data_IF_765723904263
#
_entry.id   IF_765723904263
#
_cell.length_a   1.000
_cell.length_b   1.000
_cell.length_c   1.000
_cell.angle_alpha   90.00
_cell.angle_beta   90.00
_cell.angle_gamma   90.00
#
_symmetry.space_group_name_H-M   'P 1'
#
loop_
_entity.id
_entity.type
_entity.pdbx_description
1 polymer ?
#
# COMPACT_ATOMS: atom_id res chain seq x y z
N UNK A 1 11.48 -0.56 11.37
CA UNK A 1 12.40 -0.49 9.52
C UNK A 1 13.41 -0.10 10.51
N UNK A 2 14.68 -0.56 10.19
CA UNK A 2 15.61 -0.57 10.74
C UNK A 2 16.01 0.89 9.25
N UNK A 3 16.13 1.94 9.88
CA UNK A 3 16.85 3.27 9.01
C UNK A 3 18.13 3.26 9.02
N UNK A 4 18.47 3.31 7.32
CA UNK A 4 19.99 3.37 7.08
C UNK A 4 20.69 4.37 8.17
N UNK A 5 21.62 4.05 8.00
CA UNK A 5 22.93 4.96 8.68
C UNK A 5 23.27 6.25 7.54
N UNK A 6 22.87 7.18 7.64
CA UNK A 6 23.12 8.19 6.70
C UNK A 6 24.48 7.82 5.56
N UNK A 7 25.71 7.20 6.02
CA UNK A 7 26.47 6.96 5.23
C UNK A 7 26.06 5.81 3.80
N UNK A 8 25.10 5.07 4.48
CA UNK A 8 24.38 4.32 3.30
C UNK A 8 23.30 4.53 2.07
N UNK A 9 22.95 6.32 2.74
CA UNK A 9 21.93 6.69 1.63
C UNK A 9 22.95 7.72 0.82
N UNK A 10 22.31 7.28 -0.61
CA UNK A 10 23.06 8.17 -1.64
C UNK A 10 22.65 9.82 -1.47
N UNK A 11 21.26 10.04 -0.97
CA UNK A 11 20.74 11.47 -1.40
C UNK A 11 21.20 12.43 -0.54
N UNK A 12 22.21 11.82 0.75
CA UNK A 12 23.00 12.62 1.66
C UNK A 12 24.41 13.38 1.10
N UNK A 13 24.74 13.33 -0.07
CA UNK A 13 25.92 13.58 -0.98
C UNK A 13 25.11 14.54 -1.92
N UNK A 14 24.22 14.43 -2.43
CA UNK A 14 23.45 14.96 -3.65
C UNK A 14 23.23 16.30 -3.53
N UNK A 15 23.15 17.61 -4.33
CA UNK A 15 23.03 18.68 -4.01
C UNK A 15 21.88 18.94 -5.49
N UNK A 16 21.09 19.83 -5.04
CA UNK A 16 19.80 20.30 -6.10
C UNK A 16 20.24 21.34 -7.16
N UNK A 17 19.51 21.41 -8.19
CA UNK A 17 20.26 22.82 -8.72
C UNK A 17 19.95 24.02 -8.47
N UNK A 18 18.90 24.15 -7.45
CA UNK A 18 19.34 25.65 -6.13
C UNK A 18 20.61 25.03 -4.86
N UNK A 19 21.24 24.43 -4.75
CA UNK A 19 22.23 23.74 -4.19
C UNK A 19 21.43 23.52 -2.47
N UNK A 20 20.06 23.24 -2.40
CA UNK A 20 19.97 22.32 -1.23
C UNK A 20 20.45 20.89 -1.16
N UNK A 21 20.56 20.39 -0.20
CA UNK A 21 21.01 19.72 0.27
C UNK A 21 18.96 18.58 -0.22
N UNK A 22 19.77 17.24 -0.85
CA UNK A 22 18.68 16.31 -1.74
C UNK A 22 17.88 15.86 -0.92
N UNK A 23 18.62 15.22 0.39
CA UNK A 23 17.98 14.36 1.35
C UNK A 23 17.22 15.14 1.80
N UNK A 24 17.74 16.32 2.46
CA UNK A 24 16.55 17.28 3.13
C UNK A 24 15.35 17.70 2.52
N UNK A 25 15.80 18.04 0.56
CA UNK A 25 14.66 18.15 0.02
C UNK A 25 13.62 17.12 -0.06
N UNK A 26 14.06 16.03 0.07
CA UNK A 26 12.81 14.43 0.10
C UNK A 26 12.36 14.60 1.13
N UNK A 27 12.84 15.06 2.33
CA UNK A 27 12.53 14.36 3.46
C UNK A 27 11.14 15.79 3.86
N UNK A 28 11.54 17.29 3.49
CA UNK A 28 10.53 18.39 3.67
C UNK A 28 9.65 17.80 2.74
N UNK A 29 9.81 17.13 1.39
CA UNK A 29 8.31 17.41 0.71
C UNK A 29 7.45 16.23 1.28
N UNK A 30 7.81 14.79 1.66
CA UNK A 30 6.97 13.87 2.75
C UNK A 30 6.23 14.90 3.46
N UNK A 31 7.13 15.47 4.45
CA UNK A 31 6.77 16.45 5.70
C UNK A 31 5.57 17.55 5.12
N UNK A 32 5.62 18.52 4.25
CA UNK A 32 4.78 19.07 4.06
C UNK A 32 3.56 18.53 3.37
N UNK A 33 3.77 17.16 2.72
CA UNK A 33 2.24 17.03 2.25
C UNK A 33 1.66 16.60 3.37
N UNK A 34 2.30 15.25 4.49
CA UNK A 34 1.63 15.26 5.44
C UNK A 34 0.81 15.81 5.70
N UNK A 35 1.17 17.42 6.44
CA UNK A 35 0.60 18.43 6.73
C UNK A 35 -0.43 19.44 6.12
N UNK A 36 -0.53 19.16 4.68
CA UNK A 36 -1.26 19.50 3.58
C UNK A 36 -0.66 21.20 3.52
N UNK A 37 0.26 21.39 3.47
CA UNK A 37 1.54 22.85 3.20
C UNK A 37 1.28 22.44 1.70
N UNK A 38 0.60 22.67 0.49
CA UNK A 38 0.67 22.60 -0.38
C UNK A 38 1.89 23.84 -1.35
N UNK A 39 1.77 24.92 -0.74
CA UNK A 39 2.72 26.20 -2.10
C UNK A 39 4.15 25.03 -1.85
N UNK A 40 4.19 25.17 -0.59
CA UNK A 40 5.98 24.22 -0.41
C UNK A 40 5.98 22.98 -0.60
N UNK A 41 5.33 22.33 -0.56
CA UNK A 41 5.03 20.70 -1.39
C UNK A 41 5.26 20.89 -2.51
N UNK A 42 4.86 21.76 -3.52
CA UNK A 42 4.65 22.03 -5.03
C UNK A 42 6.42 22.55 -5.06
N UNK A 43 6.90 23.31 -4.50
CA UNK A 43 8.09 24.14 -4.81
C UNK A 43 9.21 22.65 -4.13
N UNK A 44 9.12 22.11 -3.51
CA UNK A 44 10.34 21.02 -3.35
C UNK A 44 9.77 19.41 -4.16
N UNK A 45 8.77 19.70 -4.84
CA UNK A 45 8.66 18.16 -5.77
C UNK A 45 9.08 18.81 -7.15
N UNK A 46 9.34 20.45 -7.61
CA UNK A 46 9.47 21.53 -8.54
C UNK A 46 10.87 21.16 -8.26
N UNK A 47 11.77 21.25 -7.38
CA UNK A 47 13.02 21.31 -7.30
C UNK A 47 14.07 20.17 -7.85
N UNK A 48 12.99 18.89 -7.09
CA UNK A 48 13.46 17.61 -7.44
C UNK A 48 13.25 17.31 -8.89
N UNK A 49 11.82 17.44 -9.54
CA UNK A 49 11.64 17.41 -10.98
C UNK A 49 13.08 18.43 -11.61
N UNK A 50 13.58 19.62 -11.27
CA UNK A 50 14.48 20.59 -12.43
C UNK A 50 15.46 20.30 -11.82
N UNK A 51 15.81 19.20 -11.02
CA UNK A 51 17.42 19.09 -10.65
C UNK A 51 17.83 17.48 -11.52
N UNK A 52 17.45 16.39 -11.79
CA UNK A 52 17.76 15.44 -12.39
C UNK A 52 16.67 14.00 -12.86
N UNK A 53 16.72 13.32 -13.80
CA UNK A 53 16.12 12.15 -13.85
C UNK A 53 15.98 11.66 -12.45
N UNK A 54 16.75 10.81 -11.78
CA UNK A 54 17.23 10.13 -10.80
C UNK A 54 15.90 10.84 -9.44
N UNK A 55 16.41 12.41 -8.88
CA UNK A 55 15.38 13.01 -8.48
C UNK A 55 13.70 12.97 -8.94
N UNK A 56 13.65 12.89 -10.05
CA UNK A 56 12.30 12.62 -10.23
C UNK A 56 11.91 11.39 -9.96
N UNK A 57 12.50 10.15 -10.28
CA UNK A 57 11.84 8.84 -10.14
C UNK A 57 11.90 8.86 -8.84
N UNK A 58 13.05 9.94 -7.78
CA UNK A 58 12.65 9.43 -6.15
C UNK A 58 11.43 10.00 -5.69
N UNK A 59 10.84 11.79 -6.54
CA UNK A 59 9.85 12.39 -5.83
C UNK A 59 8.65 11.21 -6.51
N UNK A 60 8.65 10.05 -7.43
CA UNK A 60 7.35 9.61 -7.86
C UNK A 60 7.45 8.09 -6.71
N UNK A 61 8.54 7.82 -6.25
CA UNK A 61 8.79 6.62 -5.53
C UNK A 61 8.29 7.22 -3.88
N UNK A 62 8.54 8.77 -3.74
CA UNK A 62 7.61 9.22 -2.32
C UNK A 62 6.53 9.38 -2.74
N UNK A 63 5.55 9.92 -3.52
CA UNK A 63 4.39 10.17 -3.64
C UNK A 63 3.47 9.01 -3.74
N UNK A 64 4.12 7.82 -4.07
CA UNK A 64 3.29 6.39 -4.14
C UNK A 64 3.26 5.69 -2.72
N UNK A 65 4.48 6.30 -1.98
CA UNK A 65 4.41 5.52 -0.53
C UNK A 65 3.33 6.23 0.25
N UNK A 66 3.69 7.53 0.07
CA UNK A 66 2.75 8.49 0.83
C UNK A 66 1.26 9.25 0.51
N UNK A 67 0.83 8.02 -0.84
CA UNK A 67 -0.01 8.06 -0.62
C UNK A 67 -0.94 6.77 0.49
N UNK A 68 -0.38 5.59 1.02
CA UNK A 68 -0.44 4.61 1.43
C UNK A 68 -0.27 5.33 3.06
N UNK A 69 0.74 5.82 3.09
CA UNK A 69 1.52 5.76 4.91
C UNK A 69 0.82 7.46 5.23
N UNK A 70 0.39 8.40 4.72
CA UNK A 70 0.01 9.99 5.06
C UNK A 70 -1.15 9.94 4.75
N UNK A 71 -1.48 9.23 3.50
CA UNK A 71 -2.94 9.23 2.94
C UNK A 71 -4.23 8.52 3.68
N UNK A 72 -3.37 7.39 3.25
CA UNK A 72 -4.11 6.06 3.91
C UNK A 72 -5.62 6.06 3.64
N UNK A 73 -6.44 5.52 5.23
CA UNK A 73 -7.62 5.25 4.79
C UNK A 73 -8.78 6.66 4.64
N UNK A 74 -8.10 7.74 4.91
CA UNK A 74 -8.51 9.28 4.75
C UNK A 74 -8.93 8.89 3.34
N UNK A 75 -7.76 8.64 2.54
CA UNK A 75 -8.52 8.50 1.21
C UNK A 75 -8.06 7.04 0.21
N UNK A 76 -9.23 6.12 0.24
CA UNK A 76 -8.02 4.27 -0.67
C UNK A 76 -8.07 4.87 -1.83
N UNK A 77 -8.32 5.52 -2.53
CA UNK A 77 -8.44 5.83 -4.01
C UNK A 77 -6.97 6.36 -4.17
N UNK A 78 -6.69 6.98 -3.09
CA UNK A 78 -5.27 7.81 -3.83
C UNK A 78 -4.14 7.00 -4.64
N UNK A 79 -3.85 5.86 -3.81
CA UNK A 79 -2.59 5.09 -4.86
C UNK A 79 -3.10 4.94 -6.45
N UNK A 80 -4.55 4.79 -6.98
CA UNK A 80 -4.72 4.55 -7.76
C UNK A 80 -5.09 5.67 -8.69
N UNK A 81 -4.69 6.91 -8.14
CA UNK A 81 -4.79 7.82 -9.20
C UNK A 81 -3.23 8.34 -9.63
N UNK A 82 -2.53 7.96 -7.94
CA UNK A 82 -0.73 8.29 -8.13
C UNK A 82 -0.31 7.45 -9.58
N UNK A 83 -0.69 6.50 -9.49
CA UNK A 83 -0.48 5.33 -10.14
C UNK A 83 -0.90 5.59 -11.55
N UNK A 84 -1.70 6.49 -11.88
CA UNK A 84 -2.44 6.51 -13.03
C UNK A 84 -1.22 7.66 -13.69
N UNK A 85 -1.38 8.62 -12.69
CA UNK A 85 -0.30 9.71 -13.04
C UNK A 85 1.21 9.31 -13.46
N UNK A 86 1.22 8.42 -12.44
CA UNK A 86 2.74 7.85 -13.13
C UNK A 86 2.81 7.21 -14.24
N UNK A 87 1.62 6.36 -14.70
CA UNK A 87 1.72 5.87 -16.30
C UNK A 87 1.50 6.87 -17.04
N UNK A 88 1.55 7.50 -16.79
CA UNK A 88 0.54 9.28 -17.77
C UNK A 88 2.03 10.06 -17.78
N UNK A 89 2.42 9.69 -17.00
CA UNK A 89 4.03 10.73 -17.36
C UNK A 89 5.46 10.35 -18.15
N UNK A 90 5.10 8.97 -17.92
CA UNK A 90 6.12 8.52 -19.00
C UNK A 90 5.93 8.04 -20.58
N UNK A 91 4.51 8.30 -20.98
CA UNK A 91 4.38 9.03 -22.31
C UNK A 91 5.05 9.92 -22.96
N UNK A 92 5.26 10.77 -21.72
CA UNK A 92 6.49 12.30 -22.17
C UNK A 92 7.40 12.41 -22.31
N UNK A 93 8.27 12.26 -23.00
CA UNK A 93 9.91 12.34 -22.63
C UNK A 93 10.25 13.71 -21.76
N UNK A 94 11.45 13.64 -21.12
CA UNK A 94 12.08 14.42 -20.92
C UNK A 94 12.62 15.55 -21.90
N UNK A 95 12.74 16.91 -22.05
CA UNK A 95 12.45 17.74 -20.74
C UNK A 95 11.12 18.43 -20.91
N UNK A 96 10.17 17.94 -21.55
CA UNK A 96 8.68 18.44 -21.83
C UNK A 96 7.90 18.83 -20.89
N UNK A 97 8.06 20.26 -20.60
CA UNK A 97 7.35 20.49 -19.49
C UNK A 97 6.19 20.00 -18.45
N UNK A 98 5.00 19.72 -19.71
CA UNK A 98 4.02 19.18 -19.41
C UNK A 98 4.45 17.76 -18.25
N UNK A 99 5.39 17.16 -18.89
CA UNK A 99 5.63 15.81 -17.96
C UNK A 99 5.57 16.59 -16.18
N UNK A 100 6.04 17.56 -16.65
CA UNK A 100 5.84 17.88 -15.16
C UNK A 100 4.43 17.79 -14.24
N UNK A 101 3.81 18.38 -15.03
CA UNK A 101 1.64 18.19 -14.51
C UNK A 101 1.51 17.49 -13.28
N UNK A 102 2.15 16.13 -14.33
CA UNK A 102 1.33 14.91 -13.39
C UNK A 102 1.64 14.63 -11.91
N UNK A 103 3.37 15.21 -12.10
CA UNK A 103 3.83 15.36 -10.64
C UNK A 103 3.14 16.31 -9.75
N UNK A 104 3.41 17.53 -10.03
CA UNK A 104 2.30 18.25 -9.20
C UNK A 104 1.02 18.26 -8.89
N UNK A 105 0.30 17.96 -10.29
CA UNK A 105 -0.54 17.43 -9.72
C UNK A 105 -1.20 16.11 -8.60
N UNK A 106 -0.25 15.37 -8.66
CA UNK A 106 -0.23 14.10 -7.55
C UNK A 106 0.31 14.39 -6.12
N UNK A 107 1.32 15.59 -6.13
CA UNK A 107 1.53 16.65 -4.83
C UNK A 107 0.21 17.52 -4.33
N UNK A 108 -0.53 18.11 -5.17
CA UNK A 108 -1.21 18.73 -5.23
C UNK A 108 -2.51 18.05 -4.21
N UNK A 109 -2.89 16.60 -4.86
CA UNK A 109 -3.95 16.21 -4.55
C UNK A 109 -3.63 15.57 -3.26
N UNK A 110 -2.60 15.23 -2.94
CA UNK A 110 -2.18 13.93 -1.90
C UNK A 110 -2.01 15.67 -0.43
N UNK A 111 -1.70 16.50 -0.93
CA UNK A 111 -1.78 17.31 0.12
C UNK A 111 -3.37 17.57 0.57
N UNK A 112 -3.82 18.05 -0.40
CA UNK A 112 -5.70 18.35 -0.07
C UNK A 112 -6.64 16.59 0.31
N UNK A 113 -5.90 15.91 0.23
CA UNK A 113 -6.28 14.69 1.00
C UNK A 113 -6.65 14.64 2.23
N UNK A 114 -7.54 14.00 2.70
CA UNK A 114 -7.86 13.48 4.17
C UNK A 114 -6.99 12.66 4.68
N UNK A 115 -5.78 12.82 5.66
CA UNK A 115 -4.80 12.42 6.54
C UNK A 115 -4.90 11.20 6.89
N UNK A 116 -4.42 9.87 7.11
CA UNK A 116 -4.33 8.98 8.01
C UNK A 116 -3.18 8.23 8.19
N UNK A 117 -2.72 8.11 8.78
CA UNK A 117 -1.40 7.20 9.14
C UNK A 117 -1.33 5.70 9.86
N UNK A 118 -3.13 5.15 9.84
CA UNK A 118 -3.46 3.61 10.76
C UNK A 118 -2.19 2.47 10.26
N UNK A 119 -2.38 2.27 8.76
CA UNK A 119 -1.00 1.64 8.04
C UNK A 119 0.03 1.51 8.63
N UNK A 120 0.50 2.57 8.50
CA UNK A 120 1.95 3.28 8.80
C UNK A 120 2.22 2.73 10.22
N UNK A 121 1.50 3.11 11.07
CA UNK A 121 1.44 2.80 12.99
C UNK A 121 1.40 1.06 13.13
N UNK A 122 0.67 0.74 12.16
CA UNK A 122 0.04 -0.85 12.40
C UNK A 122 1.49 -1.68 11.70
N UNK A 123 1.57 -1.48 10.52
CA UNK A 123 3.20 -1.59 10.21
C UNK A 123 4.29 -1.95 11.05
N UNK A 124 4.30 -0.47 11.56
CA UNK A 124 5.39 -0.48 13.16
C UNK A 124 5.20 -0.47 13.85
N UNK A 125 3.79 -1.37 14.51
CA UNK A 125 3.72 -2.03 15.65
C UNK A 125 4.15 -3.35 15.60
N UNK A 126 3.54 -3.90 14.56
CA UNK A 126 3.64 -5.56 13.83
C UNK A 126 5.08 -5.71 14.04
N UNK A 127 6.08 -4.89 12.94
CA UNK A 127 7.95 -4.97 13.48
C UNK A 127 8.16 -5.39 14.67
N UNK A 128 7.62 -4.07 15.73
CA UNK A 128 7.74 -4.39 17.16
C UNK A 128 7.61 -5.97 17.94
N UNK A 129 6.51 -6.09 17.67
CA UNK A 129 5.41 -6.96 18.46
C UNK A 129 6.10 -8.44 18.00
N UNK A 130 6.60 -8.78 16.59
CA UNK A 130 6.96 -9.86 16.11
C UNK A 130 8.29 -9.86 16.71
N UNK A 131 9.13 -8.73 17.01
CA UNK A 131 10.90 -8.82 17.71
C UNK A 131 10.38 -9.53 18.79
N UNK A 132 9.21 -8.63 19.81
CA UNK A 132 9.08 -9.67 21.16
C UNK A 132 7.98 -10.51 21.32
N UNK A 133 8.51 -11.85 19.98
CA UNK A 133 7.91 -12.99 19.92
C UNK A 133 6.22 -13.03 19.95
N UNK A 134 5.56 -11.80 19.50
CA UNK A 134 4.41 -12.14 18.69
C UNK A 134 4.24 -12.91 17.42
N UNK A 135 3.36 -13.91 17.58
CA UNK A 135 3.32 -14.77 16.43
C UNK A 135 1.31 -15.06 16.09
N UNK A 136 1.41 -15.12 14.38
CA UNK A 136 0.02 -15.30 14.49
C UNK A 136 -0.48 -16.70 14.52
N UNK A 137 -1.20 -16.90 15.63
CA UNK A 137 -2.40 -18.51 15.53
C UNK A 137 -2.47 -18.86 14.39
N UNK A 138 -2.34 -19.74 13.84
CA UNK A 138 -3.59 -20.66 12.65
C UNK A 138 -4.90 -21.04 13.37
N UNK A 139 -5.79 -20.49 13.07
CA UNK A 139 -6.98 -21.18 13.09
C UNK A 139 -7.70 -23.03 12.87
N UNK A 140 -7.97 -23.18 13.54
CA UNK A 140 -8.60 -24.61 13.71
C UNK A 140 -9.90 -24.48 12.18
N UNK A 141 -10.26 -23.56 11.67
CA UNK A 141 -10.72 -23.79 10.01
C UNK A 141 -9.99 -23.30 9.05
N UNK A 142 -8.50 -22.98 9.29
CA UNK A 142 -8.24 -22.72 8.20
C UNK A 142 -7.32 -24.45 8.02
N UNK A 143 -7.50 -24.78 8.81
CA UNK A 143 -6.87 -26.38 8.44
C UNK A 143 -8.07 -27.53 7.99
N UNK A 144 -7.82 -26.71 6.21
CA UNK A 144 -9.59 -28.13 5.65
C UNK A 144 -8.56 -28.81 4.64
N UNK A 145 -9.26 -29.16 3.53
CA UNK A 145 -9.26 -30.07 2.19
C UNK A 145 -8.22 -29.21 1.66
N UNK A 146 -7.57 -28.51 1.45
CA UNK A 146 -6.30 -27.98 1.06
C UNK A 146 -5.16 -28.02 1.83
N UNK A 147 -4.99 -28.53 3.19
CA UNK A 147 -3.64 -28.28 4.19
C UNK A 147 -3.46 -29.77 4.51
N UNK A 148 -2.08 -30.11 4.41
CA UNK A 148 -1.80 -31.44 4.54
C UNK A 148 -2.63 -31.54 6.18
N UNK A 149 -2.34 -30.92 6.90
CA UNK A 149 -2.79 -31.23 8.75
C UNK A 149 -4.26 -31.19 8.98
N UNK A 150 -5.17 -30.76 7.93
CA UNK A 150 -6.42 -31.14 7.46
C UNK A 150 -7.36 -32.27 6.78
N UNK A 151 -6.40 -32.88 5.52
CA UNK A 151 -6.23 -33.65 5.19
C UNK A 151 -6.00 -34.83 5.83
N UNK A 152 -5.12 -35.18 6.96
CA UNK A 152 -4.72 -36.17 7.83
C UNK A 152 -5.84 -35.91 9.08
N UNK A 153 -6.34 -35.06 8.96
CA UNK A 153 -7.68 -35.16 10.33
C UNK A 153 -8.89 -35.76 9.68
N UNK A 154 -8.96 -35.79 8.62
CA UNK A 154 -10.17 -36.76 7.24
C UNK A 154 -11.03 -35.49 6.85
N UNK A 155 -11.10 -33.89 6.87
CA UNK A 155 -11.88 -32.74 6.70
C UNK A 155 -11.77 -32.91 5.65
N UNK A 156 -12.71 -32.67 4.42
CA UNK A 156 -13.28 -33.22 3.15
C UNK A 156 -13.85 -31.46 2.78
N UNK A 157 -14.75 -31.71 1.48
CA UNK A 157 -15.25 -30.31 1.20
C UNK A 157 -16.73 -29.91 2.26
N UNK A 158 -16.75 -30.88 2.56
CA UNK A 158 -18.33 -30.73 3.47
C UNK A 158 -17.71 -29.34 4.74
N UNK A 159 -15.98 -29.96 5.18
CA UNK A 159 -15.47 -29.64 6.70
C UNK A 159 -15.62 -28.01 6.01
N UNK A 160 -14.61 -28.03 4.84
CA UNK A 160 -14.71 -26.45 4.08
C UNK A 160 -15.71 -25.32 3.84
N UNK A 161 -16.95 -26.22 3.06
CA UNK A 161 -18.14 -25.36 3.15
C UNK A 161 -18.48 -24.66 4.46
N UNK A 162 -18.87 -25.55 5.58
CA UNK A 162 -19.22 -25.22 6.59
C UNK A 162 -18.48 -24.61 7.50
N UNK A 163 -17.78 -24.15 7.46
CA UNK A 163 -16.23 -23.94 8.55
C UNK A 163 -15.22 -23.28 7.35
N UNK A 164 -14.41 -23.19 7.10
CA UNK A 164 -13.42 -23.19 6.17
C UNK A 164 -13.48 -22.00 4.82
N UNK A 165 -15.22 -21.89 4.22
CA UNK A 165 -15.63 -20.78 3.15
C UNK A 165 -16.15 -19.79 4.03
N UNK A 166 -16.17 -19.46 5.02
CA UNK A 166 -17.04 -18.47 5.73
C UNK A 166 -16.47 -17.36 5.14
N UNK A 167 -16.94 -15.94 5.19
CA UNK A 167 -17.20 -14.66 4.76
C UNK A 167 -17.63 -13.85 5.56
N UNK A 168 -16.79 -13.19 6.17
CA UNK A 168 -17.42 -11.25 6.88
C UNK A 168 -16.60 -10.18 6.05
N UNK A 169 -17.05 -9.10 6.30
CA UNK A 169 -18.58 -8.98 6.57
C UNK A 169 -19.07 -9.46 5.16
N UNK A 170 -20.57 -10.09 5.46
CA UNK A 170 -20.98 -10.51 4.35
C UNK A 170 -21.81 -9.62 3.66
N UNK A 171 -22.43 -9.70 2.11
CA UNK A 171 -22.87 -8.29 1.26
C UNK A 171 -24.31 -8.98 1.57
N UNK A 172 -25.19 -9.64 1.73
CA UNK A 172 -26.33 -9.92 2.62
C UNK A 172 -26.43 -11.08 3.50
N UNK A 173 -27.33 -11.38 4.54
CA UNK A 173 -28.08 -12.55 5.26
C UNK A 173 -27.53 -14.02 4.62
N UNK A 174 -28.23 -13.83 3.03
CA UNK A 174 -28.07 -14.99 2.14
C UNK A 174 -27.34 -14.77 0.99
N UNK A 175 -25.92 -14.83 1.64
CA UNK A 175 -25.21 -14.30 0.36
C UNK A 175 -24.82 -15.76 -1.05
N UNK A 176 -25.35 -16.53 -0.60
CA UNK A 176 -25.42 -17.56 -2.39
C UNK A 176 -26.46 -18.55 -1.82
N UNK A 177 -27.13 -18.47 -2.78
CA UNK A 177 -28.17 -19.95 -3.15
C UNK A 177 -27.81 -21.69 -3.44
N UNK A 178 -26.17 -21.06 -3.82
CA UNK A 178 -25.47 -22.16 -4.22
C UNK A 178 -24.90 -23.07 -3.27
N UNK A 179 -24.40 -22.64 -2.02
CA UNK A 179 -24.42 -23.32 -1.13
C UNK A 179 -24.55 -24.64 -0.36
N UNK A 180 -26.01 -24.09 0.02
CA UNK A 180 -27.03 -25.03 0.35
C UNK A 180 -27.07 -26.54 -0.86
N UNK A 181 -27.46 -26.04 -2.15
CA UNK A 181 -27.72 -27.07 -3.09
C UNK A 181 -26.19 -27.96 -3.13
N UNK A 182 -25.04 -27.33 -3.37
CA UNK A 182 -23.28 -28.02 -2.86
C UNK A 182 -23.39 -29.07 -2.04
N UNK A 183 -23.84 -28.47 -0.46
CA UNK A 183 -24.19 -29.28 0.20
C UNK A 183 -24.81 -30.26 0.22
N UNK A 184 -25.62 -30.44 -0.13
CA UNK A 184 -27.07 -31.89 -0.39
C UNK A 184 -26.31 -32.43 -1.26
N UNK A 185 -25.75 -32.09 -2.54
CA UNK A 185 -25.16 -33.06 -3.76
C UNK A 185 -23.75 -33.56 -2.64
N UNK A 186 -22.85 -33.31 -2.08
CA UNK A 186 -21.98 -34.27 -1.18
C UNK A 186 -22.27 -34.85 -0.55
N UNK A 187 -23.58 -34.47 0.56
CA UNK A 187 -24.42 -35.38 1.41
C UNK A 187 -24.38 -36.87 0.98
N UNK A 188 -25.30 -36.35 -0.68
CA UNK A 188 -25.63 -37.49 -1.60
C UNK A 188 -24.61 -38.23 -1.95
N UNK A 189 -23.43 -37.84 -2.65
CA UNK A 189 -22.43 -38.70 -2.62
C UNK A 189 -21.65 -39.11 -1.51
N UNK A 190 -21.55 -38.99 -0.25
CA UNK A 190 -21.31 -39.62 0.66
C UNK A 190 -21.73 -40.64 1.40
N UNK A 191 -23.08 -40.98 1.01
CA UNK A 191 -24.56 -41.20 1.22
C UNK A 191 -24.59 -43.13 0.62
N UNK A 192 -23.92 -43.02 -0.82
CA UNK A 192 -23.69 -44.02 -1.77
C UNK A 192 -22.58 -45.14 -1.57
#
# INVERSE_FOLDING_TARGET
MSVPQWQQDPWTRVRTCHDFAADEVISALQKEIRRGNLDNAALLAWEMLNTSEELEEVLWSRVQVISVEDVGFGNVQAPLLVETLYQMHLRLPRPRGDRYLFAIHAVRFLCQSLKDRSSDELLNWLNRAVEQGLRPEIPDYALDIHTRRGQQMGRGMQHFLQEGAQVAPRLTEDDSPWRQQLLKLIEGENSS
#
